data_IF_138398692927
#
_entry.id   IF_138398692927
#
_cell.length_a   1.000
_cell.length_b   1.000
_cell.length_c   1.000
_cell.angle_alpha   90.00
_cell.angle_beta   90.00
_cell.angle_gamma   90.00
#
_symmetry.space_group_name_H-M   'P 1'
#
loop_
_entity.id
_entity.type
_entity.pdbx_description
1 polymer ?
#
# COMPACT_ATOMS: atom_id res chain seq x y z
N UNK A 1 -26.63 -1.22 -1.73
CA UNK A 1 -25.13 -0.48 -0.90
C UNK A 1 -24.08 -0.47 -1.68
N UNK A 2 -23.12 0.50 -2.27
CA UNK A 2 -22.28 0.14 -3.32
C UNK A 2 -21.14 -0.02 -2.04
N UNK A 3 -20.90 -1.63 -1.77
CA UNK A 3 -19.30 -1.79 -0.87
C UNK A 3 -17.91 -1.52 -1.90
N UNK A 4 -17.22 -0.55 -1.00
CA UNK A 4 -16.03 0.08 -1.09
C UNK A 4 -15.01 -1.22 -0.90
N UNK A 5 -14.02 -1.92 -2.17
CA UNK A 5 -13.25 -2.30 -1.78
C UNK A 5 -11.68 -1.69 -2.07
N UNK A 6 -11.27 -2.32 -1.42
CA UNK A 6 -9.76 -1.75 -1.70
C UNK A 6 -8.69 -2.75 -1.28
N UNK A 7 -7.62 -3.09 -2.60
CA UNK A 7 -6.92 -3.38 -2.77
C UNK A 7 -5.60 -3.27 -2.86
N UNK A 8 -4.44 -3.79 -2.21
CA UNK A 8 -3.24 -3.11 -1.98
C UNK A 8 -1.79 -4.24 -2.07
N UNK A 9 -0.84 -3.61 -2.73
CA UNK A 9 0.55 -4.89 -2.27
C UNK A 9 1.52 -3.48 -1.47
N UNK A 10 2.15 -4.21 -0.48
CA UNK A 10 3.17 -3.31 0.31
C UNK A 10 4.32 -3.99 -0.03
N UNK A 11 5.55 -3.58 -0.16
CA UNK A 11 7.13 -3.82 0.15
C UNK A 11 7.15 -3.60 -1.46
N UNK A 12 6.70 -2.85 -2.50
CA UNK A 12 6.76 -2.73 -3.96
C UNK A 12 7.86 -1.74 -3.88
N UNK A 13 9.05 -2.30 -4.84
CA UNK A 13 10.12 -2.31 -5.09
C UNK A 13 10.98 -2.96 -6.21
N UNK A 14 11.07 -3.98 -6.29
CA UNK A 14 12.09 -5.08 -7.08
C UNK A 14 11.02 -5.19 -8.78
N UNK A 15 10.28 -5.55 -8.61
CA UNK A 15 9.46 -5.63 -9.94
C UNK A 15 9.69 -4.41 -10.52
N UNK A 16 9.45 -3.34 -10.02
CA UNK A 16 9.95 -1.88 -10.69
C UNK A 16 11.03 -1.22 -11.32
N UNK A 17 12.70 -2.52 -10.59
CA UNK A 17 13.74 -1.94 -10.97
C UNK A 17 13.76 -3.37 -12.17
N UNK A 18 13.12 -4.53 -11.61
CA UNK A 18 13.33 -5.82 -13.09
C UNK A 18 13.15 -4.93 -13.94
N UNK A 19 11.54 -4.58 -14.20
CA UNK A 19 11.28 -3.95 -15.32
C UNK A 19 11.91 -2.67 -16.34
N UNK A 20 12.35 -1.74 -15.38
CA UNK A 20 13.41 -1.29 -15.66
C UNK A 20 14.48 -1.65 -16.74
N UNK A 21 15.78 -2.74 -15.85
CA UNK A 21 16.80 -3.21 -15.81
C UNK A 21 16.32 -3.97 -17.22
N UNK A 22 15.56 -4.64 -17.74
CA UNK A 22 15.60 -5.21 -18.90
C UNK A 22 14.66 -4.82 -19.75
N UNK A 23 14.19 -3.89 -19.44
CA UNK A 23 13.43 -3.15 -20.62
C UNK A 23 11.90 -3.98 -20.68
N UNK A 24 10.86 -4.34 -19.68
CA UNK A 24 10.06 -5.50 -20.10
C UNK A 24 8.96 -4.38 -19.77
N UNK A 25 7.60 -4.72 -21.09
CA UNK A 25 6.77 -4.15 -20.79
C UNK A 25 5.52 -4.09 -19.28
N UNK A 26 5.39 -3.10 -18.49
CA UNK A 26 4.27 -3.12 -17.38
C UNK A 26 3.55 -4.09 -17.93
N UNK A 27 3.06 -4.38 -18.26
CA UNK A 27 1.69 -5.35 -18.43
C UNK A 27 1.85 -6.84 -18.85
N UNK A 28 3.52 -6.75 -19.45
CA UNK A 28 4.32 -8.43 -19.50
C UNK A 28 5.23 -8.95 -18.58
N UNK A 29 5.60 -8.22 -17.09
CA UNK A 29 5.73 -8.52 -16.17
C UNK A 29 5.05 -9.33 -15.21
N UNK A 30 5.85 -10.23 -15.00
CA UNK A 30 4.81 -11.58 -13.58
C UNK A 30 4.33 -10.96 -12.92
N UNK A 31 4.79 -9.66 -12.13
CA UNK A 31 3.60 -9.24 -11.09
C UNK A 31 2.79 -8.51 -11.40
N UNK A 32 2.93 -7.27 -12.68
CA UNK A 32 2.37 -6.00 -13.12
C UNK A 32 0.82 -6.77 -13.66
N UNK A 33 1.30 -8.30 -14.43
CA UNK A 33 0.60 -9.10 -15.35
C UNK A 33 -0.72 -9.40 -14.37
N UNK A 34 -0.61 -9.83 -13.34
CA UNK A 34 -1.47 -10.45 -12.35
C UNK A 34 -2.18 -9.28 -11.53
N UNK A 35 -1.76 -7.63 -11.35
CA UNK A 35 -2.69 -6.87 -11.49
C UNK A 35 -3.45 -6.39 -12.31
N UNK A 36 -2.87 -6.25 -13.57
CA UNK A 36 -3.55 -6.30 -14.82
C UNK A 36 -4.89 -7.07 -15.16
N UNK A 37 -4.73 -8.00 -15.04
CA UNK A 37 -5.53 -9.12 -15.24
C UNK A 37 -6.91 -8.76 -14.17
N UNK A 38 -6.12 -8.80 -12.88
CA UNK A 38 -7.66 -8.53 -11.98
C UNK A 38 -8.22 -7.13 -12.06
N UNK A 39 -7.64 -6.59 -12.64
CA UNK A 39 -8.44 -5.06 -13.15
C UNK A 39 -9.13 -5.29 -14.55
N UNK A 40 -8.60 -5.91 -15.76
CA UNK A 40 -9.22 -6.17 -16.59
C UNK A 40 -10.65 -7.30 -16.17
N UNK A 41 -10.75 -7.79 -15.14
CA UNK A 41 -11.55 -9.06 -15.02
C UNK A 41 -12.71 -8.25 -14.20
N UNK A 42 -12.24 -7.73 -13.34
CA UNK A 42 -12.72 -7.49 -12.12
C UNK A 42 -13.09 -5.95 -11.90
N UNK A 43 -12.26 -5.18 -12.71
CA UNK A 43 -12.39 -4.16 -12.05
C UNK A 43 -11.48 -3.59 -11.25
N UNK A 44 -10.49 -4.19 -10.53
CA UNK A 44 -9.95 -4.08 -9.02
C UNK A 44 -8.86 -3.28 -9.66
N UNK A 45 -8.69 -1.63 -8.92
CA UNK A 45 -7.95 -1.05 -8.91
C UNK A 45 -6.81 -1.32 -7.78
N UNK A 46 -5.35 -2.06 -8.09
CA UNK A 46 -4.20 -1.84 -6.68
C UNK A 46 -3.86 -1.03 -6.46
N UNK A 47 -3.65 -0.77 -4.97
CA UNK A 47 -2.42 0.48 -4.33
C UNK A 47 -1.21 -0.04 -4.14
N UNK A 48 -0.09 0.17 -5.02
CA UNK A 48 1.09 -0.07 -4.46
C UNK A 48 1.65 0.83 -3.48
N UNK A 49 2.56 -0.03 -2.66
CA UNK A 49 3.14 0.82 -1.18
C UNK A 49 4.91 1.02 -1.40
N UNK A 50 5.51 1.77 -1.74
CA UNK A 50 6.67 1.74 -1.74
C UNK A 50 7.84 1.93 -0.68
N UNK A 51 8.52 1.12 -0.99
CA UNK A 51 10.12 1.42 -0.43
C UNK A 51 10.68 2.69 -1.86
N UNK A 52 11.46 3.48 -0.67
CA UNK A 52 12.52 4.46 -1.49
C UNK A 52 13.55 3.57 -1.92
N UNK A 53 14.53 2.92 -1.42
CA UNK A 53 14.99 1.92 -1.26
C UNK A 53 14.88 0.76 -1.23
N UNK A 54 15.86 -0.67 -1.81
CA UNK A 54 16.23 -1.60 -1.49
C UNK A 54 17.67 -1.81 -1.83
N UNK A 55 18.55 -3.05 -0.93
CA UNK A 55 19.70 -3.48 -1.09
C UNK A 55 19.29 -4.67 -1.53
N UNK A 56 19.82 -4.71 -3.01
CA UNK A 56 19.46 -6.11 -4.03
C UNK A 56 20.93 -6.44 -4.49
N UNK A 57 21.50 -7.40 -4.39
CA UNK A 57 22.72 -8.20 -4.72
C UNK A 57 23.92 -7.50 -4.18
N UNK A 58 23.80 -6.93 -3.29
CA UNK A 58 24.86 -6.12 -1.72
C UNK A 58 24.51 -4.73 -2.68
N UNK A 59 23.66 -4.50 -3.52
CA UNK A 59 24.17 -2.86 -4.10
C UNK A 59 22.90 -2.19 -3.43
N UNK A 60 23.11 -0.55 -3.07
CA UNK A 60 21.79 -0.15 -2.70
C UNK A 60 21.16 0.09 -3.73
N UNK A 61 20.05 -0.26 -4.28
CA UNK A 61 19.22 0.32 -5.48
C UNK A 61 18.21 1.32 -4.98
N UNK A 62 17.60 2.27 -5.73
CA UNK A 62 16.81 3.47 -5.58
C UNK A 62 15.79 3.72 -6.48
N UNK A 63 14.39 4.10 -5.79
CA UNK A 63 13.77 4.32 -7.13
C UNK A 63 14.00 5.43 -8.33
N UNK A 64 14.83 5.83 -8.22
CA UNK A 64 15.52 6.68 -9.54
C UNK A 64 16.12 6.00 -10.95
N UNK A 65 16.06 4.83 -10.40
CA UNK A 65 16.52 3.89 -11.60
C UNK A 65 15.40 3.13 -12.17
N UNK A 66 13.92 3.87 -11.43
CA UNK A 66 13.05 3.24 -12.29
C UNK A 66 12.55 4.35 -13.56
N UNK A 67 12.37 3.80 -14.70
CA UNK A 67 12.29 4.07 -16.01
C UNK A 67 10.94 4.80 -16.21
N UNK A 68 10.72 5.84 -16.82
CA UNK A 68 9.44 6.46 -17.72
C UNK A 68 7.97 5.30 -17.71
N UNK A 69 7.31 5.67 -16.88
CA UNK A 69 6.17 4.21 -17.54
C UNK A 69 4.75 4.98 -17.70
N UNK A 70 4.65 6.34 -17.71
CA UNK A 70 3.70 6.60 -17.52
C UNK A 70 2.55 6.42 -18.69
N UNK A 71 2.85 6.44 -20.24
CA UNK A 71 2.40 5.54 -20.94
C UNK A 71 1.66 4.49 -21.47
N UNK A 72 2.43 3.47 -20.19
CA UNK A 72 1.69 2.10 -20.05
C UNK A 72 0.67 2.09 -19.18
N UNK A 73 0.60 3.58 -18.64
CA UNK A 73 -0.45 3.81 -17.07
C UNK A 73 -1.79 4.34 -17.55
N UNK A 74 -2.24 4.86 -18.86
CA UNK A 74 -3.19 5.54 -19.18
C UNK A 74 -4.59 5.25 -18.72
N UNK A 75 -4.50 3.77 -18.57
CA UNK A 75 -6.04 2.81 -18.00
C UNK A 75 -6.03 2.99 -16.65
N UNK A 76 -5.27 3.69 -15.67
CA UNK A 76 -5.22 3.96 -14.38
C UNK A 76 -5.41 2.37 -13.69
N UNK A 77 -5.12 1.47 -13.94
CA UNK A 77 -5.07 0.50 -12.88
C UNK A 77 -4.50 0.38 -11.86
N UNK A 78 -3.36 0.69 -11.57
CA UNK A 78 -2.52 0.53 -10.17
C UNK A 78 -2.28 2.83 -9.99
N UNK A 79 -2.27 2.56 -8.81
CA UNK A 79 -1.71 3.69 -7.81
C UNK A 79 -0.42 3.21 -6.80
N UNK A 80 0.02 4.46 -6.79
CA UNK A 80 1.62 4.51 -5.93
C UNK A 80 1.45 5.22 -4.82
N UNK A 81 1.82 5.03 -3.60
CA UNK A 81 2.06 5.70 -2.75
C UNK A 81 3.07 4.82 -1.68
N UNK A 82 4.08 5.76 -0.46
CA UNK A 82 4.66 5.98 0.25
C UNK A 82 3.99 5.24 1.36
N UNK A 83 4.88 3.49 1.41
CA UNK A 83 5.78 3.00 2.49
C UNK A 83 6.79 3.20 3.74
N UNK A 84 7.84 3.56 3.27
CA UNK A 84 8.92 3.62 3.87
C UNK A 84 10.25 3.94 2.92
N UNK A 85 11.39 4.16 3.92
CA UNK A 85 12.55 4.03 3.20
C UNK A 85 13.10 2.97 3.12
N UNK A 86 13.16 2.22 3.45
CA UNK A 86 13.31 0.61 3.21
C UNK A 86 12.78 -0.66 4.45
N UNK A 87 12.84 -1.68 4.33
CA UNK A 87 12.66 -2.70 5.50
C UNK A 87 13.04 -2.44 6.66
N UNK A 88 14.62 -2.38 6.80
CA UNK A 88 15.28 -1.92 8.35
C UNK A 88 15.24 -0.99 8.32
N UNK A 89 14.79 0.17 7.86
CA UNK A 89 14.49 1.68 8.37
C UNK A 89 12.90 1.93 8.35
N UNK A 90 12.08 1.18 9.31
CA UNK A 90 10.78 1.65 9.64
C UNK A 90 10.60 3.16 9.66
N UNK A 91 9.27 3.84 9.72
CA UNK A 91 9.29 5.26 9.86
C UNK A 91 9.14 5.83 11.31
N UNK A 92 8.87 4.87 12.34
CA UNK A 92 9.54 4.72 13.93
C UNK A 92 10.60 5.46 14.20
N UNK A 93 11.73 4.79 13.34
CA UNK A 93 13.10 4.71 14.24
C UNK A 93 13.89 6.12 13.76
N UNK A 94 12.74 6.76 12.73
CA UNK A 94 13.62 7.46 11.76
C UNK A 94 12.82 9.13 12.15
N UNK A 95 14.25 9.80 12.65
CA UNK A 95 13.61 11.36 12.52
C UNK A 95 12.47 11.91 11.85
N UNK A 96 11.34 12.83 12.27
CA UNK A 96 10.09 13.36 11.78
C UNK A 96 11.02 14.46 10.55
N UNK A 97 12.07 14.89 10.39
CA UNK A 97 12.92 15.06 8.86
C UNK A 97 12.87 14.71 8.06
N UNK A 98 13.88 13.03 8.95
CA UNK A 98 13.82 11.98 7.69
C UNK A 98 12.78 11.24 7.15
N UNK A 99 11.33 11.32 8.09
CA UNK A 99 10.39 10.54 7.08
C UNK A 99 9.82 11.46 6.30
N UNK A 100 9.76 12.89 6.33
CA UNK A 100 9.18 14.24 5.56
C UNK A 100 10.22 14.16 4.79
N UNK A 101 11.58 14.17 4.30
CA UNK A 101 12.41 14.34 3.37
C UNK A 101 12.13 12.68 2.11
N UNK A 102 11.65 11.68 2.95
CA UNK A 102 11.95 10.15 2.48
C UNK A 102 10.56 10.02 1.37
N UNK A 103 9.45 10.93 2.10
CA UNK A 103 7.89 11.07 1.64
C UNK A 103 8.00 11.74 0.54
N UNK A 104 8.53 13.05 0.20
CA UNK A 104 9.18 14.00 -0.51
C UNK A 104 9.91 13.31 -1.66
N UNK A 105 11.10 12.39 -1.47
CA UNK A 105 11.90 11.68 -2.27
C UNK A 105 10.21 10.57 -3.37
N UNK A 106 10.10 9.87 -2.40
CA UNK A 106 8.91 8.72 -3.04
C UNK A 106 7.89 9.29 -3.91
N UNK A 107 7.34 10.85 -3.76
CA UNK A 107 6.53 11.24 -4.20
C UNK A 107 6.85 12.02 -5.60
N UNK A 108 8.56 12.23 -5.33
CA UNK A 108 8.79 12.99 -6.46
C UNK A 108 8.90 11.99 -7.53
N UNK A 109 9.53 10.58 -7.20
CA UNK A 109 10.12 9.29 -7.90
C UNK A 109 8.76 9.01 -8.56
N UNK A 110 7.46 8.73 -7.99
CA UNK A 110 6.20 8.31 -8.73
C UNK A 110 5.46 9.40 -9.62
N UNK A 111 5.78 10.81 -9.34
CA UNK A 111 5.24 11.73 -10.11
C UNK A 111 6.23 11.43 -11.21
N UNK A 112 7.94 11.20 -11.22
CA UNK A 112 8.82 11.25 -12.36
C UNK A 112 8.36 9.92 -13.13
N UNK A 113 8.02 8.46 -12.76
CA UNK A 113 8.24 7.63 -13.28
C UNK A 113 6.67 7.22 -13.76
N UNK A 114 5.76 8.05 -12.91
CA UNK A 114 4.09 7.41 -13.13
C UNK A 114 3.07 7.81 -13.20
N UNK A 115 3.58 9.41 -13.00
CA UNK A 115 2.50 10.49 -13.59
C UNK A 115 2.05 11.56 -12.03
N UNK A 116 0.88 12.17 -12.06
CA UNK A 116 0.90 12.67 -10.61
C UNK A 116 -0.46 11.88 -10.38
N UNK A 117 -1.52 11.72 -11.64
CA UNK A 117 -2.76 10.96 -11.69
C UNK A 117 -2.48 9.52 -10.62
N UNK A 118 -1.14 8.75 -10.99
CA UNK A 118 -1.02 7.65 -10.69
C UNK A 118 -0.45 7.79 -9.10
N UNK A 119 -0.33 8.55 -8.43
CA UNK A 119 0.08 9.33 -6.76
C UNK A 119 -1.54 8.54 -6.28
N UNK A 120 -1.56 7.83 -5.36
CA UNK A 120 -2.98 7.67 -4.48
C UNK A 120 -2.47 8.67 -3.46
N UNK A 121 -3.90 9.50 -3.08
CA UNK A 121 -3.95 9.97 -1.86
C UNK A 121 -3.80 9.73 -0.41
N UNK A 122 -3.61 7.89 -0.57
CA UNK A 122 -3.87 7.29 0.85
C UNK A 122 -2.57 6.78 1.07
N UNK A 123 -2.24 6.27 2.24
CA UNK A 123 -0.52 5.87 2.49
C UNK A 123 -1.18 4.84 3.41
N UNK A 124 -0.02 3.87 3.39
CA UNK A 124 0.24 2.82 4.61
C UNK A 124 1.65 2.83 5.10
N UNK A 125 2.38 2.94 5.61
CA UNK A 125 3.02 3.22 6.56
C UNK A 125 4.02 1.58 6.88
N UNK A 126 5.02 1.68 6.39
CA UNK A 126 5.59 0.39 7.05
C UNK A 126 5.96 0.16 8.35
N UNK A 127 5.45 -1.82 9.57
CA UNK A 127 4.73 -1.41 10.22
C UNK A 127 3.76 -0.40 11.00
N UNK A 128 3.02 0.59 9.75
CA UNK A 128 1.90 0.89 10.53
C UNK A 128 2.29 2.21 11.30
N UNK A 129 3.84 2.82 11.75
CA UNK A 129 4.09 3.47 12.39
C UNK A 129 4.05 4.79 12.11
N UNK A 130 3.19 5.39 12.25
CA UNK A 130 3.44 7.33 12.29
C UNK A 130 2.80 8.22 13.68
N UNK A 131 3.48 9.25 13.38
CA UNK A 131 3.21 10.07 14.45
C UNK A 131 2.19 11.22 13.67
N UNK A 132 1.78 11.64 14.92
CA UNK A 132 0.62 13.16 15.29
C UNK A 132 0.99 14.33 14.21
N UNK A 133 2.94 14.53 14.41
CA UNK A 133 3.29 15.21 13.66
C UNK A 133 3.61 15.02 12.10
N UNK A 134 3.70 13.53 11.57
CA UNK A 134 3.48 12.93 10.56
C UNK A 134 2.22 13.17 9.55
N UNK A 135 1.41 12.33 10.38
CA UNK A 135 0.07 12.59 10.20
C UNK A 135 -0.32 14.32 9.42
N UNK A 136 0.38 15.73 10.54
CA UNK A 136 -0.35 16.34 10.05
C UNK A 136 0.25 17.18 8.27
N UNK A 137 1.38 16.89 8.49
CA UNK A 137 2.25 17.06 7.17
C UNK A 137 1.76 16.25 6.46
N UNK A 138 1.47 14.83 6.33
CA UNK A 138 0.61 14.11 4.98
C UNK A 138 -0.91 15.35 4.67
N UNK A 139 -1.58 15.40 6.07
CA UNK A 139 -2.73 16.59 5.15
C UNK A 139 -2.18 17.82 4.35
N UNK A 140 -1.31 18.51 5.06
CA UNK A 140 -0.72 19.20 4.27
C UNK A 140 -0.04 19.40 2.88
N UNK A 141 0.47 17.98 2.35
CA UNK A 141 0.62 17.14 1.49
C UNK A 141 -1.22 17.09 0.53
N UNK A 142 -2.14 16.82 1.10
CA UNK A 142 -3.54 16.26 0.45
C UNK A 142 -3.83 15.15 0.50
N UNK A 143 -3.06 14.34 1.77
CA UNK A 143 -3.32 13.26 2.11
C UNK A 143 -5.01 13.11 2.78
N UNK A 144 -5.18 12.45 2.38
CA UNK A 144 -6.85 11.86 2.96
C UNK A 144 -6.82 11.28 4.12
N UNK A 145 -6.03 9.93 3.99
CA UNK A 145 -5.92 9.06 4.84
C UNK A 145 -4.66 8.18 4.71
N UNK A 146 -4.58 7.19 6.01
CA UNK A 146 -3.91 6.27 5.99
C UNK A 146 -4.51 4.68 6.36
N UNK A 147 -3.60 3.41 6.08
CA UNK A 147 -4.52 2.29 6.47
C UNK A 147 -3.47 1.96 7.74
N UNK A 148 -4.59 1.13 8.99
CA UNK A 148 -3.69 0.63 9.93
C UNK A 148 -3.52 -0.63 9.78
N UNK A 149 -3.31 -1.17 11.06
CA UNK A 149 -2.82 -2.43 10.85
C UNK A 149 -4.31 -4.03 10.76
N UNK A 150 -4.01 -5.00 10.23
CA UNK A 150 -5.46 -6.04 10.72
C UNK A 150 -5.11 -6.13 12.09
N UNK A 151 -4.36 -6.06 13.31
CA UNK A 151 -3.90 -6.37 14.25
C UNK A 151 -5.26 -6.18 15.02
N UNK A 152 -5.04 -6.49 16.74
CA UNK A 152 -6.09 -5.99 17.64
C UNK A 152 -5.18 -4.46 18.13
N UNK A 153 -3.78 -4.27 18.30
CA UNK A 153 -3.66 -3.32 18.83
C UNK A 153 -2.88 -2.47 17.44
N UNK A 154 -3.71 -1.14 17.60
CA UNK A 154 -3.46 -0.02 16.65
C UNK A 154 -2.00 0.16 16.49
N UNK A 155 -0.97 0.44 15.79
CA UNK A 155 0.02 1.04 15.97
C UNK A 155 0.21 2.80 15.80
N UNK A 156 -0.65 3.05 15.54
CA UNK A 156 -0.96 4.35 16.00
C UNK A 156 -1.17 5.24 17.45
N UNK A 157 -0.38 6.42 16.96
CA UNK A 157 -1.18 7.02 18.71
C UNK A 157 -2.02 8.00 18.13
N UNK A 158 -3.37 7.50 18.55
CA UNK A 158 -4.77 7.34 18.06
C UNK A 158 -5.03 7.42 19.68
N UNK A 159 -6.41 9.04 20.23
CA UNK A 159 -6.72 8.58 21.20
C UNK A 159 -7.47 7.37 21.31
N UNK A 160 -7.89 7.08 22.60
CA UNK A 160 -8.59 5.83 22.79
C UNK A 160 -9.56 5.59 21.82
N UNK A 161 -11.09 6.40 21.88
CA UNK A 161 -11.94 6.91 21.17
C UNK A 161 -11.82 6.45 19.33
N UNK A 162 -10.49 6.77 19.01
CA UNK A 162 -10.38 6.62 17.85
C UNK A 162 -9.89 5.44 17.53
N UNK A 163 -9.70 4.58 18.20
CA UNK A 163 -9.28 3.66 18.34
C UNK A 163 -10.12 2.67 18.17
N UNK A 164 -10.66 2.46 19.00
CA UNK A 164 -12.76 1.91 19.00
C UNK A 164 -13.08 1.80 18.22
N UNK A 165 -13.48 3.15 17.79
CA UNK A 165 -13.93 3.28 16.36
C UNK A 165 -13.36 2.59 14.93
N UNK A 166 -12.14 2.51 15.05
CA UNK A 166 -11.79 1.41 14.22
C UNK A 166 -12.13 0.07 14.49
N UNK A 167 -12.07 -0.39 15.46
CA UNK A 167 -13.06 -1.83 15.82
C UNK A 167 -13.84 -1.58 15.53
N UNK A 168 -14.69 -0.38 15.99
CA UNK A 168 -16.80 -1.19 15.56
C UNK A 168 -17.08 -0.38 14.18
N UNK A 169 -16.22 0.56 13.61
CA UNK A 169 -16.66 1.24 12.48
C UNK A 169 -15.52 1.25 11.29
N UNK A 170 -14.42 0.21 11.53
CA UNK A 170 -13.73 0.02 10.36
C UNK A 170 -13.00 1.27 9.62
N UNK A 171 -13.19 2.51 10.50
CA UNK A 171 -12.88 3.93 10.03
C UNK A 171 -13.02 4.70 11.34
N UNK A 172 -11.87 5.97 11.40
CA UNK A 172 -12.00 6.72 12.22
C UNK A 172 -11.74 8.25 11.62
N UNK A 173 -11.68 9.19 12.26
CA UNK A 173 -11.44 10.27 11.99
C UNK A 173 -10.51 11.35 13.31
N UNK A 174 -9.29 11.64 12.61
CA UNK A 174 -8.48 12.71 13.58
C UNK A 174 -7.66 13.51 13.18
N UNK A 175 -7.97 15.01 13.19
CA UNK A 175 -7.33 16.17 13.06
C UNK A 175 -7.80 16.10 11.33
N UNK A 176 -8.49 16.17 10.78
CA UNK A 176 -8.92 15.83 9.47
C UNK A 176 -9.00 14.67 8.70
N UNK A 177 -7.57 13.25 8.95
CA UNK A 177 -6.93 12.37 8.72
C UNK A 177 -8.36 11.22 8.59
N UNK A 178 -8.00 10.94 7.85
CA UNK A 178 -9.02 9.57 7.39
C UNK A 178 -8.20 8.49 8.16
N UNK A 179 -8.65 7.56 9.15
CA UNK A 179 -7.59 6.27 9.77
C UNK A 179 -8.33 5.11 9.32
N UNK A 180 -8.39 4.08 8.56
CA UNK A 180 -8.80 2.72 8.03
C UNK A 180 -8.09 1.74 8.20
N UNK A 181 -9.07 1.20 9.05
CA UNK A 181 -9.15 -0.57 9.29
C UNK A 181 -8.58 -1.47 8.45
N UNK A 182 -7.30 -2.36 8.11
CA UNK A 182 -7.33 -3.26 7.41
C UNK A 182 -7.90 -4.49 7.68
N UNK A 183 -8.64 -5.19 6.80
CA UNK A 183 -9.21 -6.49 7.25
C UNK A 183 -8.24 -7.36 7.35
N UNK A 184 -7.75 -7.69 6.17
CA UNK A 184 -6.92 -9.23 5.76
C UNK A 184 -5.70 -8.58 5.50
N UNK A 185 -4.81 -9.49 5.86
CA UNK A 185 -3.94 -9.89 5.10
C UNK A 185 -3.99 -11.46 4.03
N UNK A 186 -3.67 -11.28 3.22
CA UNK A 186 -3.63 -12.24 2.45
C UNK A 186 -3.05 -13.78 2.80
N UNK A 187 -1.95 -13.51 2.34
CA UNK A 187 -0.95 -14.77 3.35
C UNK A 187 -1.16 -15.63 4.35
N UNK A 188 -2.04 -14.19 5.23
CA UNK A 188 -2.09 -15.32 6.82
C UNK A 188 -3.60 -15.67 6.18
N UNK A 189 -3.94 -15.71 5.43
CA UNK A 189 -5.18 -16.21 5.14
C UNK A 189 -5.35 -17.96 4.73
N UNK A 190 -3.94 -17.59 3.47
CA UNK A 190 -3.43 -18.96 2.80
C UNK A 190 -2.77 -19.88 3.52
N UNK A 191 -1.96 -19.35 5.08
CA UNK A 191 -1.35 -20.56 5.60
C UNK A 191 -2.05 -21.48 6.45
N UNK A 192 -3.59 -21.05 6.71
CA UNK A 192 -4.16 -21.77 8.27
C UNK A 192 -5.92 -22.47 7.41
N UNK A 193 -5.92 -21.60 6.14
CA UNK A 193 -7.91 -22.44 6.06
C UNK A 193 -7.82 -22.86 4.64
N UNK A 194 -8.44 -24.10 4.21
CA UNK A 194 -8.86 -24.72 3.20
C UNK A 194 -10.10 -23.75 2.43
N UNK A 195 -9.70 -23.05 1.00
CA UNK A 195 -10.51 -22.72 -0.17
C UNK A 195 -11.85 -22.20 0.60
N UNK A 196 -12.73 -23.43 0.81
CA UNK A 196 -14.33 -23.35 1.31
C UNK A 196 -14.59 -22.05 2.49
N UNK A 197 -13.63 -22.36 3.69
CA UNK A 197 -13.51 -21.37 4.74
C UNK A 197 -13.17 -20.44 4.55
N UNK A 198 -12.48 -19.94 3.87
CA UNK A 198 -11.69 -18.49 3.17
C UNK A 198 -12.59 -17.95 2.77
N UNK A 199 -13.56 -18.50 2.01
CA UNK A 199 -14.93 -18.10 0.77
C UNK A 199 -15.87 -17.78 1.97
N UNK A 200 -16.04 -18.37 3.06
CA UNK A 200 -17.32 -18.20 3.83
C UNK A 200 -17.03 -17.04 4.98
N UNK A 201 -15.61 -16.98 5.29
CA UNK A 201 -15.13 -15.63 6.06
C UNK A 201 -15.05 -14.73 4.90
N UNK A 202 -14.62 -14.29 4.08
CA UNK A 202 -15.00 -13.59 3.14
C UNK A 202 -16.19 -12.60 2.80
N UNK A 203 -17.08 -13.67 2.57
CA UNK A 203 -18.50 -13.68 2.15
C UNK A 203 -19.19 -12.82 3.21
N UNK A 204 -18.97 -13.43 4.43
CA UNK A 204 -19.31 -12.85 6.19
C UNK A 204 -19.16 -11.24 6.08
N UNK A 205 -17.29 -11.21 5.90
CA UNK A 205 -17.15 -9.77 5.62
C UNK A 205 -17.86 -8.56 4.53
N UNK A 206 -17.77 -9.48 3.59
CA UNK A 206 -18.96 -8.79 2.45
C UNK A 206 -19.95 -8.22 3.38
N UNK A 207 -20.38 -8.84 3.30
CA UNK A 207 -22.12 -9.00 3.56
C UNK A 207 -22.12 -8.10 5.27
N UNK A 208 -21.25 -7.47 5.91
CA UNK A 208 -21.40 -6.97 6.95
C UNK A 208 -20.63 -5.79 7.46
N UNK A 209 -19.97 -5.72 5.92
CA UNK A 209 -18.89 -4.35 5.60
C UNK A 209 -19.56 -3.63 4.72
N UNK A 210 -19.44 -2.31 4.88
CA UNK A 210 -19.34 -1.45 3.86
C UNK A 210 -17.99 -1.52 2.93
N UNK A 211 -16.80 -1.16 3.83
CA UNK A 211 -15.79 -1.78 2.96
C UNK A 211 -14.93 -2.82 3.64
N UNK A 212 -14.31 -2.86 2.62
CA UNK A 212 -12.82 -4.23 2.76
C UNK A 212 -12.08 -3.59 2.44
N UNK A 213 -11.06 -3.92 3.03
CA UNK A 213 -9.56 -3.17 3.32
C UNK A 213 -8.60 -4.82 2.98
N UNK A 214 -7.84 -5.04 1.74
CA UNK A 214 -7.13 -6.01 1.82
C UNK A 214 -5.68 -6.34 0.83
N UNK A 215 -4.71 -6.72 2.02
CA UNK A 215 -3.57 -6.05 1.28
C UNK A 215 -2.33 -7.49 1.14
N UNK A 216 -1.36 -7.61 0.76
CA UNK A 216 -0.24 -8.87 0.44
C UNK A 216 0.92 -8.23 0.26
N UNK A 217 1.84 -8.75 0.41
CA UNK A 217 3.44 -8.15 -0.20
C UNK A 217 4.05 -8.49 -1.27
N UNK A 218 4.77 -7.88 -1.92
CA UNK A 218 5.36 -8.31 -3.41
C UNK A 218 6.11 -9.60 -3.07
N UNK A 219 7.03 -10.16 -2.22
CA UNK A 219 7.45 -10.94 -2.02
C UNK A 219 6.60 -12.37 -2.08
N UNK A 220 5.46 -12.47 -1.24
CA UNK A 220 4.70 -13.28 -1.71
C UNK A 220 4.21 -13.53 -2.37
N UNK A 221 3.87 -13.01 -3.48
CA UNK A 221 3.11 -13.28 -4.78
C UNK A 221 4.56 -13.58 -5.59
N UNK A 222 5.85 -13.82 -5.86
CA UNK A 222 6.58 -14.20 -5.84
C UNK A 222 7.17 -15.80 -5.81
N UNK A 223 6.94 -16.05 -4.51
CA UNK A 223 7.17 -17.46 -3.68
C UNK A 223 6.14 -18.19 -4.30
N UNK A 224 4.91 -17.94 -5.04
CA UNK A 224 3.89 -18.85 -5.90
C UNK A 224 4.10 -19.19 -7.40
N UNK A 225 4.90 -17.93 -8.05
CA UNK A 225 5.38 -18.73 -9.53
C UNK A 225 7.12 -18.74 -9.50
#
# INVERSE_FOLDING_TARGET
MNNKFHFSVDDVFESLIEISDNNIPIKKHWFFKILYNLWKKYKIKTALYLFYQKKINGKIRTLREVKNIKDQLKENWIYFNFHGLDSQNPPFAQSLKNQKKTFEKIRSEIIRFAGKKNFSSFVRLHYYSESFELSKYFRQKKIKGLFTTDKKIVSYKLPQKNKDDLFIKSFSFFKNLKFIRTDFRIEKLSQKQKFKKLKSIFLEKINNKKNIVIYTHEYELKKKN
#
